data_IF_949556320649
#
_entry.id   IF_949556320649
#
_cell.length_a   1.000
_cell.length_b   1.000
_cell.length_c   1.000
_cell.angle_alpha   90.00
_cell.angle_beta   90.00
_cell.angle_gamma   90.00
#
_symmetry.space_group_name_H-M   'P 1'
#
loop_
_entity.id
_entity.type
_entity.pdbx_description
1 polymer ?
#
# COMPACT_ATOMS: atom_id res chain seq x y z
N UNK A 1 27.91 -15.92 -19.12
CA UNK A 1 27.34 -15.28 -17.96
C UNK A 1 26.44 -14.22 -17.34
N UNK A 2 25.04 -15.12 -17.04
CA UNK A 2 24.15 -14.58 -16.32
C UNK A 2 24.13 -13.56 -15.21
N UNK A 3 23.83 -12.36 -15.54
CA UNK A 3 23.36 -11.50 -14.22
C UNK A 3 22.07 -11.34 -13.86
N UNK A 4 22.22 -11.94 -12.62
CA UNK A 4 20.31 -11.97 -12.06
C UNK A 4 20.05 -10.66 -11.39
N UNK A 5 19.28 -9.67 -11.53
CA UNK A 5 18.52 -8.48 -11.28
C UNK A 5 17.04 -8.84 -10.86
N UNK A 6 16.49 -9.00 -9.71
CA UNK A 6 15.25 -9.02 -8.86
C UNK A 6 14.26 -7.94 -9.01
N UNK A 7 13.21 -8.36 -9.65
CA UNK A 7 12.13 -6.90 -9.96
C UNK A 7 11.79 -6.88 -8.66
N UNK A 8 11.19 -5.66 -8.83
CA UNK A 8 10.33 -5.15 -7.53
C UNK A 8 8.86 -3.91 -7.23
N UNK A 9 8.75 -3.89 -8.78
CA UNK A 9 8.02 -2.74 -9.44
C UNK A 9 6.32 -3.31 -10.21
N UNK A 10 6.00 -4.53 -9.41
CA UNK A 10 4.62 -4.45 -9.49
C UNK A 10 3.50 -4.37 -8.46
N UNK A 11 4.23 -3.82 -7.52
CA UNK A 11 2.99 -3.38 -6.36
C UNK A 11 2.24 -2.35 -7.07
N UNK A 12 3.25 -1.40 -7.33
CA UNK A 12 2.03 -0.52 -7.53
C UNK A 12 1.15 -0.57 -8.66
N UNK A 13 1.09 -1.20 -9.54
CA UNK A 13 0.43 -1.70 -10.69
C UNK A 13 -0.30 -1.98 -10.50
N UNK A 14 -0.72 -3.70 -9.41
CA UNK A 14 -1.86 -4.15 -8.76
C UNK A 14 -3.27 -3.31 -7.89
N UNK A 15 -2.73 -1.84 -7.82
CA UNK A 15 -3.97 -1.47 -7.46
C UNK A 15 -4.52 -0.87 -8.38
N UNK A 16 -4.46 -1.43 -9.95
CA UNK A 16 -5.07 -0.51 -10.89
C UNK A 16 -6.03 -1.46 -11.54
N UNK A 17 -5.86 -2.84 -11.29
CA UNK A 17 -6.57 -3.42 -12.49
C UNK A 17 -7.82 -4.47 -11.63
N UNK A 18 -7.74 -4.56 -10.65
CA UNK A 18 -8.78 -5.59 -10.04
C UNK A 18 -9.44 -5.43 -8.32
N UNK A 19 -10.29 -4.16 -8.09
CA UNK A 19 -10.93 -4.40 -7.41
C UNK A 19 -12.07 -4.77 -6.81
N UNK A 20 -12.30 -6.43 -7.26
CA UNK A 20 -13.44 -7.20 -7.08
C UNK A 20 -12.50 -8.82 -6.18
N UNK A 21 -11.34 -8.31 -6.21
CA UNK A 21 -10.28 -9.82 -5.42
C UNK A 21 -9.16 -9.32 -4.81
N UNK A 22 -9.17 -8.22 -4.32
CA UNK A 22 -8.03 -7.48 -3.14
C UNK A 22 -7.74 -8.11 -1.76
N UNK A 23 -9.18 -8.69 -1.36
CA UNK A 23 -9.02 -9.42 -0.25
C UNK A 23 -8.15 -10.69 -0.06
N UNK A 24 -7.80 -11.75 -1.15
CA UNK A 24 -7.49 -13.01 -1.58
C UNK A 24 -6.26 -12.92 -1.85
N UNK A 25 -5.22 -12.08 -1.85
CA UNK A 25 -4.18 -11.52 -2.12
C UNK A 25 -2.84 -10.98 -1.23
N UNK A 26 -3.25 -10.81 0.26
CA UNK A 26 -2.16 -11.06 1.28
C UNK A 26 -2.15 -12.20 1.74
N UNK A 27 -1.10 -12.79 1.85
CA UNK A 27 -0.93 -13.90 2.73
C UNK A 27 -1.03 -13.72 4.02
N UNK A 28 -1.44 -14.50 4.92
CA UNK A 28 -1.58 -14.21 6.38
C UNK A 28 0.14 -13.67 6.92
N UNK A 29 0.03 -12.62 7.38
CA UNK A 29 0.78 -12.12 7.46
C UNK A 29 1.30 -13.19 9.19
N UNK A 30 2.55 -13.12 9.60
CA UNK A 30 3.13 -13.25 10.24
C UNK A 30 2.63 -13.01 11.53
N UNK A 31 2.91 -13.53 12.84
CA UNK A 31 2.15 -12.83 14.39
C UNK A 31 3.51 -11.66 14.21
N UNK A 32 4.61 -11.28 13.88
CA UNK A 32 5.30 -10.23 14.60
C UNK A 32 5.00 -8.90 13.63
N UNK A 33 4.68 -9.22 11.98
CA UNK A 33 4.13 -8.10 11.05
C UNK A 33 2.89 -8.12 11.84
N UNK A 34 1.92 -8.87 12.46
CA UNK A 34 0.97 -8.70 12.31
C UNK A 34 0.26 -7.69 13.82
N UNK A 35 0.93 -7.83 14.85
CA UNK A 35 1.51 -7.38 16.08
C UNK A 35 2.08 -6.21 15.67
N UNK A 36 3.33 -5.96 14.77
CA UNK A 36 3.53 -4.47 14.37
C UNK A 36 2.78 -3.21 13.81
N UNK A 37 1.48 -4.10 12.65
CA UNK A 37 0.64 -3.32 12.00
C UNK A 37 -0.47 -2.88 13.24
N UNK A 38 -0.90 -3.81 14.01
CA UNK A 38 -2.11 -3.83 15.15
C UNK A 38 -1.78 -2.78 15.97
N UNK A 39 0.21 -2.02 16.29
CA UNK A 39 0.59 -1.33 17.01
C UNK A 39 0.42 0.00 16.27
N UNK A 40 0.63 0.19 15.02
CA UNK A 40 1.14 1.25 14.19
C UNK A 40 -0.40 1.98 14.42
N UNK A 41 -0.43 3.58 14.42
CA UNK A 41 -1.17 4.22 14.45
C UNK A 41 -1.27 5.34 13.52
N UNK A 42 -2.74 5.68 12.53
CA UNK A 42 -2.77 6.40 11.44
C UNK A 42 -2.74 7.96 12.44
N UNK A 43 -2.38 8.73 11.56
CA UNK A 43 -2.22 10.54 12.33
C UNK A 43 -2.46 10.85 10.89
N UNK A 44 -3.14 12.36 10.96
CA UNK A 44 -2.89 13.23 9.74
C UNK A 44 -1.77 13.56 9.26
N UNK A 45 -1.05 14.09 9.78
CA UNK A 45 0.45 14.22 9.23
C UNK A 45 0.89 12.97 8.53
N UNK A 46 0.73 11.65 9.04
CA UNK A 46 1.02 10.37 8.23
C UNK A 46 0.46 10.21 7.26
N UNK A 47 -1.10 10.30 7.10
CA UNK A 47 -1.60 10.22 6.07
C UNK A 47 -1.46 10.93 4.96
N UNK A 48 -0.94 12.42 5.35
CA UNK A 48 -0.87 13.25 4.38
C UNK A 48 1.07 13.32 3.87
N UNK A 49 1.94 12.87 4.56
CA UNK A 49 3.25 12.53 4.28
C UNK A 49 3.07 11.08 3.14
N UNK A 50 2.05 10.52 3.71
CA UNK A 50 1.85 9.04 2.37
C UNK A 50 0.99 9.39 1.35
N UNK A 51 0.24 10.58 1.10
CA UNK A 51 -0.62 10.90 0.18
C UNK A 51 0.44 11.86 -0.94
N UNK A 52 1.47 12.71 -0.20
CA UNK A 52 2.64 13.49 -0.70
C UNK A 52 3.70 12.76 -1.09
N UNK A 53 4.13 11.75 -0.58
CA UNK A 53 4.67 10.15 -1.51
C UNK A 53 4.61 9.87 -2.30
N UNK A 54 2.69 9.32 -2.50
CA UNK A 54 2.22 8.43 -3.45
C UNK A 54 2.42 9.54 -4.85
N UNK A 55 1.86 10.55 -4.54
CA UNK A 55 1.76 11.56 -5.84
C UNK A 55 3.53 11.95 -6.30
N UNK A 56 3.93 11.92 -5.38
CA UNK A 56 5.29 12.22 -6.31
C UNK A 56 6.10 10.87 -7.19
N UNK A 57 5.62 9.66 -6.41
CA UNK A 57 6.02 8.35 -6.81
C UNK A 57 5.36 8.49 -8.30
N UNK A 58 4.10 8.68 -8.59
CA UNK A 58 3.47 8.54 -9.67
C UNK A 58 4.25 9.73 -10.77
N UNK A 59 4.11 10.48 -10.17
CA UNK A 59 4.15 11.83 -10.79
C UNK A 59 6.12 11.49 -11.70
N UNK A 60 6.94 11.21 -10.76
CA UNK A 60 8.16 10.44 -11.12
C UNK A 60 8.44 9.39 -12.27
N UNK A 61 7.07 8.27 -11.98
CA UNK A 61 6.95 7.47 -12.85
C UNK A 61 6.53 7.54 -14.17
N UNK A 62 5.74 8.57 -14.06
CA UNK A 62 4.98 8.72 -14.87
C UNK A 62 6.12 9.95 -16.27
N UNK A 63 7.00 10.90 -15.93
CA UNK A 63 8.20 11.32 -16.16
C UNK A 63 9.41 10.14 -16.30
N UNK A 64 9.53 9.12 -16.15
CA UNK A 64 10.49 8.03 -16.16
C UNK A 64 9.75 6.78 -17.05
N UNK A 65 8.82 6.78 -17.85
CA UNK A 65 8.27 5.55 -18.72
C UNK A 65 9.42 4.32 -18.10
N UNK A 66 10.50 4.47 -19.25
CA UNK A 66 11.41 3.48 -18.90
C UNK A 66 12.07 2.56 -17.82
N UNK A 67 11.63 3.34 -16.59
CA UNK A 67 11.90 2.79 -15.15
C UNK A 67 10.84 1.81 -14.54
N UNK A 68 9.69 1.80 -15.79
CA UNK A 68 8.68 0.93 -15.42
C UNK A 68 8.63 -0.52 -16.64
N UNK A 69 9.19 -0.48 -17.25
CA UNK A 69 9.95 -1.54 -17.82
C UNK A 69 9.54 -2.83 -17.13
N UNK A 70 8.70 -3.86 -17.04
CA UNK A 70 8.89 -5.16 -16.93
C UNK A 70 10.04 -5.94 -17.75
N UNK A 71 10.78 -6.27 -16.71
CA UNK A 71 11.24 -7.41 -16.86
C UNK A 71 10.73 -8.66 -15.98
N UNK A 72 9.70 -9.21 -16.69
CA UNK A 72 8.80 -10.35 -17.00
C UNK A 72 9.90 -11.50 -16.43
N UNK A 73 10.10 -11.48 -15.45
CA UNK A 73 10.61 -12.53 -14.65
C UNK A 73 10.21 -13.24 -13.76
N UNK A 74 8.89 -14.78 -13.84
CA UNK A 74 8.70 -15.64 -13.22
C UNK A 74 8.94 -16.21 -11.89
N UNK A 75 9.46 -15.56 -10.98
CA UNK A 75 10.34 -16.44 -9.12
C UNK A 75 9.15 -15.50 -8.16
N UNK A 76 8.42 -15.68 -8.32
CA UNK A 76 7.72 -15.33 -7.09
C UNK A 76 7.67 -16.60 -6.10
N UNK A 77 8.66 -16.14 -5.08
CA UNK A 77 9.02 -16.94 -3.97
C UNK A 77 7.83 -17.76 -3.39
N UNK A 78 8.08 -19.16 -3.44
CA UNK A 78 7.16 -19.72 -2.70
C UNK A 78 7.01 -19.78 -1.10
N UNK A 79 7.04 -18.73 -0.40
CA UNK A 79 6.89 -18.14 0.80
C UNK A 79 6.45 -17.26 1.15
N UNK A 80 5.80 -17.16 2.36
CA UNK A 80 5.35 -15.72 3.40
C UNK A 80 5.63 -14.64 3.22
N UNK A 81 5.25 -13.65 2.12
CA UNK A 81 5.63 -12.78 2.12
C UNK A 81 5.62 -11.53 3.56
N UNK A 82 6.79 -11.21 3.83
CA UNK A 82 6.90 -10.49 4.56
C UNK A 82 6.70 -8.78 5.01
N UNK A 83 6.52 -8.30 5.84
CA UNK A 83 6.63 -7.18 6.28
C UNK A 83 8.02 -6.39 5.85
N UNK A 84 8.90 -7.10 6.06
CA UNK A 84 10.24 -6.56 5.86
C UNK A 84 10.73 -6.87 4.13
N UNK A 85 10.14 -8.04 3.72
CA UNK A 85 10.08 -8.52 2.28
C UNK A 85 8.84 -7.06 1.57
N UNK A 86 8.35 -6.19 1.75
CA UNK A 86 7.62 -5.83 1.20
C UNK A 86 8.69 -4.10 1.09
N UNK A 87 8.76 -4.16 2.66
CA UNK A 87 9.76 -2.75 2.22
C UNK A 87 10.99 -2.73 2.19
N UNK A 88 11.72 -4.19 1.65
CA UNK A 88 13.22 -4.36 1.20
C UNK A 88 12.87 -4.17 -0.43
N UNK A 89 11.74 -4.68 -0.88
CA UNK A 89 11.44 -4.62 -2.60
C UNK A 89 11.26 -3.46 -2.77
N UNK A 90 10.30 -2.44 -2.10
CA UNK A 90 9.84 -1.27 -2.33
C UNK A 90 11.34 -0.11 -2.60
N UNK A 91 12.20 -0.77 -1.66
CA UNK A 91 13.63 0.07 -1.36
C UNK A 91 14.70 -0.05 -2.61
N UNK A 92 14.65 -1.62 -3.03
CA UNK A 92 15.38 -1.67 -4.51
C UNK A 92 15.29 -0.39 -5.40
N UNK A 93 14.51 -0.10 -5.71
CA UNK A 93 14.43 1.20 -6.35
C UNK A 93 14.88 2.55 -6.08
N UNK A 94 15.94 2.72 -5.89
CA UNK A 94 16.77 4.01 -5.67
C UNK A 94 15.75 5.07 -5.57
N UNK A 95 15.50 5.70 -6.34
CA UNK A 95 14.40 6.84 -6.65
C UNK A 95 13.42 6.89 -5.39
N UNK A 96 12.95 5.49 -4.98
CA UNK A 96 11.50 5.41 -4.34
C UNK A 96 11.76 5.69 -2.44
N UNK A 97 12.95 5.15 -2.19
CA UNK A 97 13.76 5.48 -1.12
C UNK A 97 13.88 7.15 -0.88
N UNK A 98 14.62 7.76 -1.84
CA UNK A 98 14.76 9.07 -1.91
C UNK A 98 13.45 9.95 -1.87
N UNK A 99 12.65 9.17 -2.85
CA UNK A 99 11.13 10.13 -3.03
C UNK A 99 10.40 10.14 -1.72
N UNK A 100 9.96 8.68 -1.17
CA UNK A 100 9.46 8.83 0.02
C UNK A 100 10.49 10.06 1.52
N UNK A 101 11.93 9.83 1.35
CA UNK A 101 12.64 10.45 2.44
C UNK A 101 12.38 12.04 2.22
N UNK A 102 12.47 12.32 1.12
CA UNK A 102 11.96 13.69 0.88
C UNK A 102 10.62 14.36 0.61
N UNK A 103 9.75 13.48 1.28
CA UNK A 103 8.04 13.57 1.67
C UNK A 103 8.31 13.84 3.25
N UNK A 104 9.28 13.11 4.41
CA UNK A 104 9.16 12.86 5.45
C UNK A 104 8.66 11.51 5.68
N UNK A 105 8.69 10.82 5.19
CA UNK A 105 8.46 9.67 5.64
C UNK A 105 9.11 8.50 4.88
N UNK A 106 9.19 7.57 5.88
CA UNK A 106 10.03 5.98 5.58
C UNK A 106 9.35 5.31 4.92
N UNK A 107 9.83 4.82 4.12
CA UNK A 107 9.91 3.00 3.56
C UNK A 107 9.05 2.00 4.50
N UNK A 108 9.42 1.93 5.62
CA UNK A 108 8.53 1.15 6.26
C UNK A 108 7.27 1.90 6.61
N UNK A 109 6.98 2.84 7.42
CA UNK A 109 5.99 3.98 7.51
C UNK A 109 4.74 3.96 6.30
N UNK A 110 5.46 3.91 5.16
CA UNK A 110 4.92 3.88 3.54
C UNK A 110 4.05 2.34 3.59
N UNK A 111 4.40 1.48 3.75
CA UNK A 111 4.13 0.24 3.58
C UNK A 111 3.30 0.00 4.67
N UNK A 112 3.25 -0.06 5.79
CA UNK A 112 2.46 0.43 6.92
C UNK A 112 1.13 1.00 6.89
N UNK A 113 1.06 2.09 6.39
CA UNK A 113 0.16 3.18 5.71
C UNK A 113 -0.72 3.23 5.32
N UNK A 114 -0.22 2.71 4.16
CA UNK A 114 -0.44 1.56 2.92
C UNK A 114 -1.44 0.25 3.19
N UNK A 115 -0.78 -0.44 3.76
CA UNK A 115 -1.60 -1.90 4.82
C UNK A 115 -2.75 -1.65 4.93
N UNK A 116 -2.87 -0.44 6.34
CA UNK A 116 -3.79 -0.26 6.97
C UNK A 116 -5.12 0.68 6.40
N UNK A 117 -4.73 1.92 5.31
CA UNK A 117 -5.57 2.12 4.52
C UNK A 117 -6.36 1.63 3.89
N UNK A 118 -5.59 0.79 2.76
CA UNK A 118 -6.11 -0.32 1.67
C UNK A 118 -7.44 -1.15 2.33
N UNK A 119 -6.69 -1.62 3.83
CA UNK A 119 -7.70 -2.94 4.49
C UNK A 119 -8.60 -2.27 5.07
N UNK A 120 -8.76 -1.35 6.07
CA UNK A 120 -9.18 -0.73 6.56
C UNK A 120 -10.23 -0.09 5.66
N UNK A 121 -9.88 1.00 4.57
CA UNK A 121 -11.00 1.58 3.89
C UNK A 121 -11.45 0.06 2.98
N UNK A 122 -11.20 -0.34 2.55
CA UNK A 122 -12.07 -1.42 1.87
C UNK A 122 -13.08 -2.41 2.54
N UNK A 123 -12.36 -2.55 3.78
CA UNK A 123 -13.60 -3.15 4.97
C UNK A 123 -14.71 -2.30 5.12
N UNK A 124 -14.73 -0.75 5.24
CA UNK A 124 -15.52 0.03 5.74
C UNK A 124 -16.64 0.11 4.34
N UNK A 125 -15.94 0.05 3.18
CA UNK A 125 -16.40 0.54 1.79
C UNK A 125 -17.45 -0.14 1.60
N UNK A 126 -17.25 -1.56 1.80
CA UNK A 126 -18.22 -3.03 1.23
C UNK A 126 -19.20 -3.09 2.42
N UNK A 127 -18.97 -2.26 3.75
CA UNK A 127 -20.25 -1.95 4.69
C UNK A 127 -20.75 -0.64 4.00
N UNK A 128 -20.50 0.38 3.76
CA UNK A 128 -21.16 1.33 3.19
C UNK A 128 -22.21 0.92 2.06
N UNK A 129 -21.79 0.07 1.15
CA UNK A 129 -21.65 0.09 -0.08
C UNK A 129 -23.09 -1.33 0.16
N UNK A 130 -23.33 -1.81 1.13
CA UNK A 130 -24.14 -2.58 1.29
C UNK A 130 -23.96 -4.18 1.19
N UNK A 131 -22.60 -4.46 0.61
CA UNK A 131 -21.90 -5.47 0.72
C UNK A 131 -21.91 -6.61 1.62
N UNK A 132 -21.80 -5.97 2.91
CA UNK A 132 -22.02 -6.37 4.25
C UNK A 132 -22.13 -5.87 5.45
N UNK A 133 -23.23 -6.52 6.54
CA UNK A 133 -23.96 -5.68 7.09
C UNK A 133 -22.79 -5.42 8.18
N UNK A 134 -21.65 -5.99 8.37
CA UNK A 134 -21.15 -5.58 9.56
C UNK A 134 -19.75 -5.44 8.63
N UNK A 135 -18.75 -4.49 9.53
CA UNK A 135 -17.33 -4.19 9.11
C UNK A 135 -16.37 -6.24 9.00
N UNK A 136 -16.27 -6.35 8.48
CA UNK A 136 -15.38 -7.33 9.31
C UNK A 136 -14.34 -7.15 10.16
N UNK A 137 -14.08 -8.03 11.21
CA UNK A 137 -12.86 -7.77 11.51
C UNK A 137 -11.43 -7.98 10.60
N UNK A 138 -10.23 -7.03 10.77
CA UNK A 138 -8.92 -7.49 9.87
C UNK A 138 -8.09 -7.41 11.31
N UNK A 139 -6.90 -9.16 10.61
CA UNK A 139 -6.22 -9.17 11.99
C UNK A 139 -4.70 -7.91 11.87
N UNK A 140 -5.04 -7.37 10.97
CA UNK A 140 -3.70 -6.57 10.62
C UNK A 140 -4.12 -5.25 10.98
N UNK A 141 -5.20 -4.56 10.93
CA UNK A 141 -6.40 -3.08 11.13
C UNK A 141 -6.87 -3.03 12.61
N UNK A 142 -5.73 -2.31 13.81
CA UNK A 142 -6.35 -2.42 15.00
C UNK A 142 -7.52 -1.36 14.95
N UNK A 143 -8.55 -1.90 16.21
CA UNK A 143 -9.45 -1.02 16.00
C UNK A 143 -9.63 0.42 16.29
N UNK A 144 -8.23 1.11 16.68
CA UNK A 144 -8.22 2.90 16.78
C UNK A 144 -7.92 3.40 15.23
N UNK A 145 -7.58 2.27 14.24
CA UNK A 145 -7.46 2.74 13.12
C UNK A 145 -8.58 2.54 12.25
N UNK A 146 -9.04 1.55 12.31
CA UNK A 146 -10.89 1.22 11.63
C UNK A 146 -10.99 3.12 11.73
N UNK A 147 -11.47 3.10 13.36
CA UNK A 147 -12.11 4.32 14.18
C UNK A 147 -11.18 5.65 13.20
N UNK A 148 -10.14 5.66 13.28
CA UNK A 148 -9.67 6.92 12.45
C UNK A 148 -9.87 6.84 10.67
N UNK A 149 -9.88 5.62 10.39
CA UNK A 149 -10.78 5.59 8.91
C UNK A 149 -11.95 5.95 8.72
N UNK A 150 -12.99 4.86 9.54
CA UNK A 150 -14.28 6.08 8.99
C UNK A 150 -14.64 7.31 9.48
N UNK A 151 -13.94 7.99 10.36
CA UNK A 151 -14.03 8.93 10.74
C UNK A 151 -13.49 10.34 9.44
N UNK A 152 -12.76 9.52 8.84
CA UNK A 152 -11.91 10.25 7.85
C UNK A 152 -12.44 9.79 6.30
N UNK A 153 -13.61 9.18 6.28
CA UNK A 153 -13.91 8.26 5.52
C UNK A 153 -13.73 9.05 3.89
N UNK A 154 -14.08 9.82 3.88
CA UNK A 154 -14.23 11.01 2.30
C UNK A 154 -13.07 11.56 2.19
N UNK A 155 -12.23 11.97 2.91
CA UNK A 155 -10.92 12.26 2.72
C UNK A 155 -9.88 11.46 2.18
N UNK A 156 -10.02 10.06 2.49
CA UNK A 156 -9.49 9.14 2.84
C UNK A 156 -9.99 8.42 1.05
N UNK A 157 -11.29 8.53 0.84
CA UNK A 157 -11.57 8.18 -0.57
C UNK A 157 -11.02 9.11 -1.39
N UNK A 158 -11.02 10.37 -1.69
CA UNK A 158 -10.40 11.13 -2.27
C UNK A 158 -8.90 11.05 -2.48
N UNK A 159 -8.08 10.74 -1.67
CA UNK A 159 -7.21 10.49 -1.38
C UNK A 159 -6.64 9.02 -2.17
N UNK A 160 -7.56 7.84 -2.13
CA UNK A 160 -7.20 7.03 -2.54
C UNK A 160 -7.81 6.79 -3.98
N UNK A 161 -8.50 7.88 -4.38
CA UNK A 161 -8.73 8.36 -5.74
C UNK A 161 -8.23 8.89 -6.84
N UNK A 162 -7.50 10.35 -6.05
CA UNK A 162 -6.38 10.85 -6.63
C UNK A 162 -5.44 10.04 -6.89
N UNK A 163 -4.87 8.90 -6.06
CA UNK A 163 -3.98 7.89 -6.55
C UNK A 163 -3.90 7.21 -7.73
N UNK A 164 -5.32 6.95 -8.54
CA UNK A 164 -6.01 6.15 -9.75
C UNK A 164 -5.66 6.85 -10.63
N UNK A 165 -5.23 8.11 -10.79
CA UNK A 165 -4.85 9.09 -12.02
C UNK A 165 -6.04 9.59 -12.02
N UNK A 166 -7.42 9.83 -11.66
CA UNK A 166 -8.67 10.35 -12.32
C UNK A 166 -8.85 11.80 -11.65
N UNK A 167 -8.13 12.37 -12.90
CA UNK A 167 -8.41 13.81 -12.44
C UNK A 167 -9.34 14.03 -13.45
N UNK A 168 -10.27 14.62 -13.44
CA UNK A 168 -10.85 15.28 -14.32
C UNK A 168 -10.10 16.71 -15.39
#
# INVERSE_FOLDING_TARGET
MKKYLFSATLILFLILSGLRTAFAQFQPFNAADTRELQAFRLTDDLVEHYRSATVALMEYVKAHPSENEDDNDKDSKKGDVTLSDMVNGMSKAHFFASILQSKGISPRQYVETMLILVGGYSAIAMQREGQTATVRSSPVVSAANMDYIKRNYDHISTLLASTNGSDN
#
